data_IF_124359864617
#
_entry.id   IF_124359864617
#
_cell.length_a   1.000
_cell.length_b   1.000
_cell.length_c   1.000
_cell.angle_alpha   90.00
_cell.angle_beta   90.00
_cell.angle_gamma   90.00
#
_symmetry.space_group_name_H-M   'P 1'
#
loop_
_entity.id
_entity.type
_entity.pdbx_description
1 polymer ?
#
# COMPACT_ATOMS: atom_id res chain seq x y z
N UNK A 1 -12.43 -10.07 3.49
CA UNK A 1 -11.20 -9.26 3.38
C UNK A 1 -10.48 -8.97 4.78
N UNK A 2 -9.25 -9.47 5.52
CA UNK A 2 -9.21 -9.37 6.81
C UNK A 2 -7.93 -8.68 7.22
N UNK A 3 -8.24 -7.09 6.75
CA UNK A 3 -7.67 -6.62 6.89
C UNK A 3 -6.36 -6.20 6.34
N UNK A 4 -5.91 -7.27 5.23
CA UNK A 4 -4.90 -7.39 4.87
C UNK A 4 -4.49 -6.02 3.65
N UNK A 5 -3.78 -5.36 3.55
CA UNK A 5 -3.57 -4.54 2.79
C UNK A 5 -2.54 -4.96 1.18
N UNK A 6 -1.89 -6.05 1.59
CA UNK A 6 -1.70 -6.67 0.24
C UNK A 6 -2.29 -7.39 -0.64
N UNK A 7 -4.05 -7.53 -0.04
CA UNK A 7 -5.30 -8.04 -0.87
C UNK A 7 -5.93 -6.64 -1.55
N UNK A 8 -5.60 -5.99 -1.28
CA UNK A 8 -6.23 -4.59 -2.40
C UNK A 8 -5.46 -4.68 -3.15
N UNK A 9 -6.96 -4.90 -4.27
CA UNK A 9 -6.90 -4.91 -5.66
C UNK A 9 -6.15 -3.55 -6.56
N UNK A 10 -5.19 -3.56 -7.33
CA UNK A 10 -4.34 -2.23 -8.48
C UNK A 10 -5.71 -2.14 -8.63
N UNK A 11 -5.74 -0.71 -9.15
CA UNK A 11 -6.49 0.36 -9.38
C UNK A 11 -6.36 0.11 -10.91
N UNK A 12 -7.07 1.47 -11.51
CA UNK A 12 -6.29 1.50 -13.14
C UNK A 12 -5.75 2.45 -13.55
N UNK A 13 -4.90 2.47 -14.42
CA UNK A 13 -3.78 3.46 -15.02
C UNK A 13 -2.20 3.13 -15.03
N UNK A 14 -1.49 4.00 -15.55
CA UNK A 14 -0.04 3.15 -16.02
C UNK A 14 0.91 4.24 -14.78
N UNK A 15 1.74 3.89 -14.31
CA UNK A 15 3.03 4.44 -13.89
C UNK A 15 4.56 5.06 -14.60
N UNK A 16 5.18 6.14 -14.44
CA UNK A 16 6.02 6.41 -14.85
C UNK A 16 7.15 5.17 -14.36
N UNK A 17 8.32 4.49 -15.53
CA UNK A 17 9.17 3.68 -15.13
C UNK A 17 10.36 4.09 -13.50
N UNK A 18 10.05 5.50 -13.24
CA UNK A 18 11.09 5.85 -12.42
C UNK A 18 11.41 5.29 -11.34
N UNK A 19 12.71 5.43 -10.90
CA UNK A 19 12.53 4.39 -9.62
C UNK A 19 13.34 5.43 -8.23
N UNK A 20 12.58 5.42 -7.36
CA UNK A 20 12.35 6.33 -6.41
C UNK A 20 11.69 5.68 -5.04
N UNK A 21 12.48 4.73 -4.30
CA UNK A 21 11.88 3.87 -3.64
C UNK A 21 11.11 4.49 -2.61
N UNK A 22 9.77 4.07 -2.25
CA UNK A 22 9.42 4.15 -1.10
C UNK A 22 8.70 3.05 0.00
N UNK A 23 9.11 3.49 1.24
CA UNK A 23 8.65 1.96 2.14
C UNK A 23 7.76 2.34 3.31
N UNK A 24 6.63 2.17 3.14
CA UNK A 24 5.25 2.38 3.52
C UNK A 24 5.43 1.21 5.20
N UNK A 25 4.96 1.71 6.59
CA UNK A 25 4.61 0.73 7.44
C UNK A 25 3.20 1.11 7.99
N UNK A 26 2.01 -0.22 8.31
CA UNK A 26 1.04 -0.06 9.08
C UNK A 26 0.81 -0.98 9.91
N UNK A 27 0.39 -0.83 11.22
CA UNK A 27 0.68 -1.04 12.42
C UNK A 27 -0.50 -0.63 12.76
N UNK A 28 -1.57 -1.55 13.55
CA UNK A 28 -2.51 -1.40 14.12
C UNK A 28 -3.21 -2.49 14.56
N UNK A 29 -4.71 -2.32 15.41
CA UNK A 29 -5.96 -3.67 15.26
C UNK A 29 -6.93 -3.15 14.29
N UNK A 30 -7.14 -4.58 13.36
CA UNK A 30 -8.32 -4.13 12.31
C UNK A 30 -9.08 -5.82 13.12
N UNK A 31 -10.74 -5.24 13.32
CA UNK A 31 -11.13 -5.63 14.43
C UNK A 31 -10.96 -6.71 15.30
N UNK A 32 -10.24 -6.18 16.67
CA UNK A 32 -9.65 -6.96 17.53
C UNK A 32 -8.33 -8.11 17.28
N UNK A 33 -7.95 -7.71 16.01
CA UNK A 33 -6.36 -8.33 15.68
C UNK A 33 -5.83 -7.55 15.64
N UNK A 34 -4.37 -7.67 15.76
CA UNK A 34 -3.09 -6.43 16.07
C UNK A 34 -2.46 -7.14 14.15
N UNK A 35 -2.41 -5.50 13.35
CA UNK A 35 -2.14 -6.03 12.01
C UNK A 35 -0.77 -5.24 12.47
N UNK A 36 0.28 -5.84 11.07
CA UNK A 36 1.61 -5.08 10.94
C UNK A 36 1.98 -5.63 8.94
N UNK A 37 2.30 -4.55 8.33
CA UNK A 37 2.37 -4.46 7.04
C UNK A 37 3.90 -3.54 6.67
N UNK A 38 4.45 -4.11 6.22
CA UNK A 38 5.67 -2.91 5.82
C UNK A 38 5.62 -3.40 4.42
N UNK A 39 6.32 -2.56 3.15
CA UNK A 39 6.11 -2.96 1.67
C UNK A 39 6.85 -1.91 1.49
N UNK A 40 7.75 -2.22 0.33
CA UNK A 40 8.60 -1.11 -0.03
C UNK A 40 8.04 -1.39 -1.79
N UNK A 41 7.87 -0.27 -2.31
CA UNK A 41 7.62 0.02 -3.68
C UNK A 41 8.48 1.04 -4.73
N UNK A 42 8.38 0.94 -6.10
CA UNK A 42 9.54 1.67 -7.02
C UNK A 42 9.43 3.29 -6.89
N UNK A 43 7.75 3.68 -6.59
CA UNK A 43 7.89 4.93 -6.49
C UNK A 43 6.63 5.00 -6.41
N UNK A 44 6.19 6.31 -5.97
CA UNK A 44 5.11 6.60 -5.22
C UNK A 44 3.45 6.44 -6.10
N UNK A 45 4.01 6.29 -7.26
CA UNK A 45 2.79 6.16 -8.27
C UNK A 45 2.07 4.33 -7.86
N UNK A 46 3.85 3.59 -8.01
CA UNK A 46 3.15 2.15 -7.48
C UNK A 46 2.58 1.92 -6.08
N UNK A 47 3.11 2.73 -5.12
CA UNK A 47 2.53 2.71 -3.50
C UNK A 47 1.00 2.95 -4.13
N UNK A 48 0.68 4.52 -4.75
CA UNK A 48 -0.70 5.04 -4.80
C UNK A 48 -2.09 3.61 -5.49
N UNK A 49 -1.02 3.18 -6.38
CA UNK A 49 -1.81 2.72 -7.51
C UNK A 49 -2.69 1.12 -6.82
N UNK A 50 -1.61 0.72 -6.12
CA UNK A 50 -1.79 -0.82 -5.34
C UNK A 50 -2.57 -0.43 -3.78
N UNK A 51 -2.26 0.40 -3.02
CA UNK A 51 -2.81 0.56 -2.01
C UNK A 51 -4.32 1.57 -1.90
N UNK A 52 -4.25 2.59 -2.91
CA UNK A 52 -5.40 3.75 -2.89
C UNK A 52 -5.55 4.05 -1.92
N UNK A 53 -6.86 4.80 -1.14
CA UNK A 53 -7.01 5.64 -0.01
C UNK A 53 -6.01 5.28 1.33
N UNK A 54 -5.27 4.11 1.52
CA UNK A 54 -4.97 3.63 2.62
C UNK A 54 -3.27 4.59 3.26
N UNK A 55 -2.59 5.01 1.89
CA UNK A 55 -1.67 6.03 2.25
C UNK A 55 -2.00 7.08 1.33
N UNK A 56 -3.12 7.82 1.07
CA UNK A 56 -3.26 9.17 0.44
C UNK A 56 -3.65 10.47 1.58
N UNK A 57 -2.03 10.73 2.46
CA UNK A 57 -2.10 11.69 3.29
C UNK A 57 -0.95 12.63 3.20
#
# INVERSE_FOLDING_TARGET
MAGEVAALSEGSGSCILMYDPVTVTLRGWWQGEEKYFRATYSNSCVLHRQTHAVFDF
#
